data_IF_707131887172
#
_entry.id   IF_707131887172
#
_cell.length_a   1.000
_cell.length_b   1.000
_cell.length_c   1.000
_cell.angle_alpha   90.00
_cell.angle_beta   90.00
_cell.angle_gamma   90.00
#
_symmetry.space_group_name_H-M   'P 1'
#
loop_
_entity.id
_entity.type
_entity.pdbx_description
1 polymer ?
#
# COMPACT_ATOMS: atom_id res chain seq x y z
N UNK A 1 0.63 -17.40 22.15
CA UNK A 1 2.21 -17.15 21.69
C UNK A 1 2.07 -15.53 22.19
N UNK A 2 3.45 -14.89 22.44
CA UNK A 2 2.95 -13.34 23.14
C UNK A 2 3.20 -12.86 21.62
N UNK A 3 2.18 -12.38 20.84
CA UNK A 3 2.13 -11.39 19.77
C UNK A 3 2.60 -10.13 20.10
N UNK A 4 3.49 -9.17 21.01
CA UNK A 4 3.69 -7.87 21.59
C UNK A 4 5.17 -8.04 21.24
N UNK A 5 5.78 -6.91 20.77
CA UNK A 5 7.34 -6.48 20.82
C UNK A 5 7.32 -4.92 21.24
N UNK A 6 8.37 -4.40 22.03
CA UNK A 6 8.55 -3.32 22.24
C UNK A 6 9.55 -2.82 20.63
N UNK A 7 9.44 -1.91 20.27
CA UNK A 7 9.54 -0.96 19.17
C UNK A 7 9.23 0.43 19.74
N UNK A 8 10.82 1.32 19.60
CA UNK A 8 10.63 3.12 19.38
C UNK A 8 9.55 3.25 21.01
N UNK A 9 9.83 2.28 22.13
CA UNK A 9 8.80 2.93 23.27
C UNK A 9 7.34 2.55 23.59
N UNK A 10 7.19 1.95 22.17
CA UNK A 10 5.46 1.57 22.52
C UNK A 10 5.29 -0.32 22.49
N UNK A 11 4.05 -0.46 23.02
CA UNK A 11 4.05 -1.96 22.83
C UNK A 11 3.24 -2.18 21.67
N UNK A 12 3.60 -3.32 21.06
CA UNK A 12 3.57 -3.23 19.21
C UNK A 12 2.61 -4.41 19.04
N UNK A 13 1.63 -4.55 18.84
CA UNK A 13 1.26 -6.35 18.53
C UNK A 13 1.66 -6.56 16.92
N UNK A 14 2.50 -7.81 17.11
CA UNK A 14 3.06 -8.38 15.99
C UNK A 14 2.25 -8.68 14.45
N UNK A 15 1.32 -9.59 15.00
CA UNK A 15 -0.04 -9.79 14.32
C UNK A 15 -0.82 -9.38 14.26
N UNK A 16 -0.95 -7.55 14.12
CA UNK A 16 -1.85 -6.85 13.76
C UNK A 16 -2.33 -6.73 12.36
N UNK A 17 -3.38 -7.02 11.73
CA UNK A 17 -4.00 -7.33 10.67
C UNK A 17 -4.35 -6.31 9.82
N UNK A 18 -4.27 -6.09 8.64
CA UNK A 18 -4.88 -4.58 8.21
C UNK A 18 -6.57 -4.40 8.11
N UNK A 19 -6.98 -5.75 8.34
CA UNK A 19 -8.47 -5.81 8.49
C UNK A 19 -8.80 -4.49 10.14
N UNK A 20 -7.78 -4.90 11.05
CA UNK A 20 -7.41 -3.90 12.09
C UNK A 20 -7.33 -2.61 11.96
N UNK A 21 -7.27 -2.30 10.79
CA UNK A 21 -6.88 -0.66 10.58
C UNK A 21 -7.97 0.16 10.28
N UNK A 22 -7.82 1.47 10.59
CA UNK A 22 -9.06 2.27 11.19
C UNK A 22 -9.29 2.55 9.19
N UNK A 23 -10.76 2.66 9.13
CA UNK A 23 -10.97 3.12 7.71
C UNK A 23 -10.25 4.38 7.01
N UNK A 24 -9.91 5.36 7.58
CA UNK A 24 -9.04 6.50 7.25
C UNK A 24 -7.98 6.44 7.28
N UNK A 25 -6.94 5.22 7.64
CA UNK A 25 -5.62 4.54 7.73
C UNK A 25 -5.91 3.61 6.27
N UNK A 26 -6.69 2.98 6.11
CA UNK A 26 -6.78 2.06 5.40
C UNK A 26 -7.23 2.83 3.95
N UNK A 27 -8.04 3.77 3.74
CA UNK A 27 -8.23 5.07 2.66
C UNK A 27 -7.00 5.52 2.64
N UNK A 28 -6.27 6.28 3.30
CA UNK A 28 -5.00 6.56 2.91
C UNK A 28 -3.86 5.78 2.66
N UNK A 29 -3.99 4.92 2.80
CA UNK A 29 -2.68 3.47 2.47
C UNK A 29 -2.94 3.34 0.99
N UNK A 30 -4.50 2.99 0.92
CA UNK A 30 -4.88 2.89 -0.68
C UNK A 30 -4.25 3.91 -1.24
N UNK A 31 -5.04 5.08 -0.68
CA UNK A 31 -4.28 6.35 -2.14
C UNK A 31 -3.29 6.81 -2.21
N UNK A 32 -2.27 6.16 -1.09
CA UNK A 32 -0.91 6.77 -1.35
C UNK A 32 -0.22 4.99 -2.37
N UNK A 33 -0.85 4.03 -2.06
CA UNK A 33 -0.14 3.23 -2.82
C UNK A 33 -0.71 3.37 -4.12
N UNK A 34 -1.66 3.56 -4.59
CA UNK A 34 -2.29 3.58 -5.86
C UNK A 34 -1.56 4.89 -6.61
N UNK A 35 -1.39 6.36 -6.28
CA UNK A 35 -1.35 7.34 -6.47
C UNK A 35 0.26 6.86 -7.19
N UNK A 36 1.51 6.33 -5.96
CA UNK A 36 2.96 5.60 -6.24
C UNK A 36 2.95 5.28 -7.31
N UNK A 37 1.79 3.89 -7.55
CA UNK A 37 1.98 2.90 -8.47
C UNK A 37 1.44 3.94 -9.95
N UNK A 38 0.82 4.46 -9.99
CA UNK A 38 -0.33 5.17 -11.23
C UNK A 38 0.80 6.07 -11.75
N UNK A 39 1.94 6.40 -10.57
CA UNK A 39 2.55 7.83 -11.33
C UNK A 39 4.39 6.88 -11.60
N UNK A 40 4.35 5.75 -11.29
CA UNK A 40 5.78 5.15 -11.89
C UNK A 40 5.12 4.36 -13.41
N UNK A 41 3.99 4.01 -13.59
CA UNK A 41 3.66 3.61 -14.64
C UNK A 41 4.07 4.40 -16.01
N UNK A 42 4.57 3.95 -16.88
CA UNK A 42 5.14 4.54 -18.50
C UNK A 42 3.71 3.77 -18.97
N UNK A 43 2.69 3.45 -18.73
CA UNK A 43 1.73 3.05 -20.25
C UNK A 43 0.77 2.39 -19.39
N UNK A 44 -0.83 2.78 -19.69
CA UNK A 44 -1.56 2.22 -18.98
C UNK A 44 -1.44 0.84 -19.48
N UNK A 45 -1.93 -0.26 -18.51
CA UNK A 45 -2.56 -1.85 -19.37
C UNK A 45 -1.11 -2.69 -18.23
N UNK A 46 0.17 -1.98 -18.41
CA UNK A 46 1.17 -2.81 -17.97
C UNK A 46 1.42 -2.76 -16.81
N UNK A 47 1.49 -4.06 -15.96
CA UNK A 47 2.04 -4.15 -14.65
C UNK A 47 3.66 -3.70 -14.73
N UNK A 48 3.62 -3.03 -13.14
CA UNK A 48 5.54 -2.75 -12.82
C UNK A 48 5.75 -3.96 -12.54
N UNK A 49 7.36 -3.48 -12.78
CA UNK A 49 8.43 -5.06 -13.07
C UNK A 49 8.36 -4.86 -11.35
N UNK A 50 8.86 -6.24 -10.56
CA UNK A 50 8.69 -6.47 -9.39
C UNK A 50 9.32 -5.48 -8.41
N UNK A 51 11.19 -5.26 -8.99
CA UNK A 51 11.54 -4.20 -8.43
C UNK A 51 11.12 -2.98 -8.13
N UNK A 52 10.26 -2.59 -9.06
CA UNK A 52 9.62 -1.26 -8.91
C UNK A 52 8.51 -0.92 -8.28
N UNK A 53 7.64 -2.35 -7.89
CA UNK A 53 6.65 -2.72 -6.66
C UNK A 53 7.32 -2.69 -5.04
N UNK A 54 8.21 -3.29 -4.85
CA UNK A 54 9.11 -3.50 -3.80
C UNK A 54 9.57 -1.85 -3.60
N UNK A 55 9.96 -1.14 -4.66
CA UNK A 55 10.92 0.18 -4.16
C UNK A 55 9.32 1.09 -3.99
N UNK A 56 8.09 1.28 -4.42
CA UNK A 56 6.87 1.93 -3.98
C UNK A 56 6.52 1.17 -2.94
N UNK A 57 6.58 -0.18 -2.13
CA UNK A 57 6.01 -0.52 -1.29
C UNK A 57 6.94 -0.34 0.16
N UNK A 58 8.33 -0.10 -0.48
CA UNK A 58 9.25 0.31 0.76
C UNK A 58 8.49 1.95 0.77
N UNK A 59 8.68 2.58 0.01
CA UNK A 59 8.52 4.25 0.16
C UNK A 59 7.00 4.36 0.98
N UNK A 60 6.34 3.59 0.80
CA UNK A 60 4.80 3.59 1.26
C UNK A 60 4.92 3.31 2.92
N UNK A 61 5.74 2.45 3.14
CA UNK A 61 5.69 2.11 4.47
C UNK A 61 6.71 2.50 5.25
N UNK A 62 7.35 3.66 4.93
CA UNK A 62 8.51 4.21 5.48
C UNK A 62 7.47 5.60 6.17
N UNK A 63 6.63 6.12 5.08
CA UNK A 63 5.02 7.32 5.59
C UNK A 63 4.18 6.69 6.54
N UNK A 64 4.18 5.12 6.45
CA UNK A 64 3.38 4.51 7.67
C UNK A 64 3.99 4.46 8.50
N UNK A 65 4.99 4.16 8.71
CA UNK A 65 6.28 4.73 10.34
C UNK A 65 6.04 5.92 10.74
N UNK A 66 6.17 7.07 9.50
CA UNK A 66 6.00 8.49 9.96
C UNK A 66 4.95 8.84 10.71
N UNK A 67 3.59 8.71 9.68
CA UNK A 67 2.33 8.58 10.60
C UNK A 67 1.83 7.78 11.59
N UNK A 68 3.29 7.13 12.24
CA UNK A 68 2.77 6.44 13.62
C UNK A 68 1.91 5.20 13.42
N UNK A 69 1.20 4.57 12.19
CA UNK A 69 0.39 3.73 11.73
C UNK A 69 1.78 2.27 12.08
N UNK A 70 0.99 1.97 13.43
CA UNK A 70 1.47 0.59 13.33
C UNK A 70 0.93 -0.33 12.96
N UNK A 71 1.54 -1.24 11.75
CA UNK A 71 1.13 -2.61 10.61
C UNK A 71 2.04 -3.14 10.39
N UNK A 72 2.51 -4.40 10.40
CA UNK A 72 3.67 -5.62 9.90
C UNK A 72 3.51 -4.97 8.27
N UNK A 73 4.56 -5.33 8.00
CA UNK A 73 5.03 -5.06 6.24
C UNK A 73 4.50 -5.90 5.47
N UNK A 74 4.25 -7.17 6.06
CA UNK A 74 3.77 -8.44 5.71
C UNK A 74 2.47 -8.27 4.89
N UNK A 75 1.78 -7.73 6.21
CA UNK A 75 -0.13 -6.87 5.92
C UNK A 75 0.19 -6.38 4.79
N UNK A 76 1.07 -4.73 4.65
CA UNK A 76 0.76 -4.08 3.84
C UNK A 76 1.27 -4.78 2.45
N UNK A 77 2.24 -5.15 2.49
CA UNK A 77 2.75 -6.41 0.90
C UNK A 77 1.68 -7.06 0.25
N UNK A 78 0.68 -7.63 1.92
CA UNK A 78 -0.03 -8.83 1.06
C UNK A 78 -1.46 -7.82 0.51
N UNK A 79 -1.84 -6.97 0.93
CA UNK A 79 -2.76 -6.10 0.84
C UNK A 79 -2.48 -5.27 -0.39
N UNK A 80 -1.33 -4.56 -0.80
CA UNK A 80 -0.59 -4.04 -1.98
C UNK A 80 -0.83 -4.96 -3.39
N UNK A 81 -0.28 -5.89 -3.28
CA UNK A 81 -0.43 -7.21 -4.27
C UNK A 81 -1.89 -7.54 -4.73
N UNK A 82 -2.60 -7.25 -3.91
CA UNK A 82 -3.97 -7.83 -4.44
C UNK A 82 -4.31 -6.44 -4.52
N UNK A 83 -4.13 -5.49 -4.29
CA UNK A 83 -4.91 -4.37 -5.12
C UNK A 83 -4.40 -4.12 -6.56
N UNK A 84 -2.89 -4.36 -7.11
CA UNK A 84 -2.06 -3.96 -8.69
C UNK A 84 -3.52 -4.10 -9.61
N UNK A 85 -4.07 -5.22 -9.26
CA UNK A 85 -4.94 -5.40 -10.81
C UNK A 85 -6.04 -4.42 -10.73
N UNK A 86 -6.84 -3.87 -9.18
CA UNK A 86 -7.40 -2.80 -9.31
C UNK A 86 -7.19 -1.37 -9.86
N UNK A 87 -5.76 -0.90 -9.17
CA UNK A 87 -5.42 0.34 -9.55
C UNK A 87 -5.00 0.38 -11.36
N UNK A 88 -4.69 -0.61 -12.02
CA UNK A 88 -4.43 -0.72 -13.16
C UNK A 88 -5.87 -0.28 -14.35
N UNK A 89 -7.01 -1.05 -13.32
CA UNK A 89 -8.19 -1.23 -14.12
C UNK A 89 -8.61 0.20 -14.13
N UNK A 90 -8.84 0.69 -12.50
CA UNK A 90 -8.86 1.95 -12.28
C UNK A 90 -8.48 3.06 -13.17
N UNK A 91 -6.45 3.44 -13.42
CA UNK A 91 -6.33 3.82 -14.27
C UNK A 91 -7.05 3.81 -15.99
N UNK A 92 -6.86 2.81 -16.47
CA UNK A 92 -7.36 2.64 -17.40
C UNK A 92 -8.38 2.87 -17.68
N UNK A 93 -9.71 2.62 -17.26
CA UNK A 93 -11.30 3.71 -16.78
C UNK A 93 -10.85 5.31 -16.99
N UNK A 94 -9.99 5.89 -16.25
CA UNK A 94 -9.92 7.37 -16.43
C UNK A 94 -9.36 7.72 -17.36
N UNK A 95 -8.75 6.93 -18.16
CA UNK A 95 -7.62 7.35 -19.32
C UNK A 95 -8.36 7.45 -20.26
N UNK A 96 -9.27 6.09 -20.11
CA UNK A 96 -10.92 6.00 -21.61
C UNK A 96 -11.59 7.42 -21.30
N UNK A 97 -12.23 7.19 -20.63
CA UNK A 97 -13.04 8.57 -20.30
C UNK A 97 -12.71 10.17 -20.32
N UNK A 98 -11.23 10.39 -20.36
CA UNK A 98 -10.63 11.38 -20.71
C UNK A 98 -10.53 11.44 -22.21
N UNK A 99 -10.31 10.52 -23.01
CA UNK A 99 -10.44 10.45 -24.65
C UNK A 99 -11.37 10.47 -24.99
N UNK A 100 -12.83 10.73 -24.62
CA UNK A 100 -13.81 10.39 -25.18
C UNK A 100 -14.68 11.76 -24.85
#
# INVERSE_FOLDING_TARGET
>A
MKNHEYRNGRLIQTNKKFSALTKKQKDWIQQTLKERYIKTMKYPDVKLKPNKRDQILEEVYDMIEEKEIWIPFGEVKKYYYSKISSFIRSHRKQHENLNQ
#
